data_IF_598282172023
#
_entry.id   IF_598282172023
#
_cell.length_a   1.000
_cell.length_b   1.000
_cell.length_c   1.000
_cell.angle_alpha   90.00
_cell.angle_beta   90.00
_cell.angle_gamma   90.00
#
_symmetry.space_group_name_H-M   'P 1'
#
loop_
_entity.id
_entity.type
_entity.pdbx_description
1 polymer ?
#
# COMPACT_ATOMS: atom_id res chain seq x y z
N UNK A 1 -10.15 -16.85 7.26
CA UNK A 1 -8.71 -17.47 8.14
C UNK A 1 -8.06 -18.34 7.19
N UNK A 2 -8.90 -19.18 6.36
CA UNK A 2 -8.11 -19.84 5.44
C UNK A 2 -7.37 -19.11 4.73
N UNK A 3 -7.82 -18.76 3.85
CA UNK A 3 -7.21 -17.56 2.84
C UNK A 3 -5.80 -17.16 3.64
N UNK A 4 -5.70 -16.11 4.70
CA UNK A 4 -4.37 -15.79 5.29
C UNK A 4 -3.78 -16.65 5.25
N UNK A 5 -3.63 -18.30 6.07
CA UNK A 5 -3.18 -19.43 6.42
C UNK A 5 -2.05 -19.38 5.23
N UNK A 6 -3.02 -19.79 3.62
CA UNK A 6 -2.51 -19.98 2.84
C UNK A 6 -1.37 -19.29 2.66
N UNK A 7 -2.12 -17.92 2.47
CA UNK A 7 -1.00 -17.11 1.92
C UNK A 7 0.64 -16.82 2.77
N UNK A 8 0.41 -17.16 3.99
CA UNK A 8 1.58 -17.47 5.13
C UNK A 8 2.12 -18.08 4.82
N UNK A 9 1.81 -19.35 4.11
CA UNK A 9 2.36 -20.85 4.22
C UNK A 9 3.20 -20.39 3.20
N UNK A 10 3.22 -19.84 1.85
CA UNK A 10 3.46 -19.47 0.77
C UNK A 10 4.79 -18.65 0.83
N UNK A 11 4.69 -17.89 1.74
CA UNK A 11 6.12 -16.88 1.52
C UNK A 11 6.92 -17.46 2.20
N UNK A 12 7.87 -17.28 1.30
CA UNK A 12 9.71 -17.41 1.30
C UNK A 12 10.41 -16.93 2.50
N UNK A 13 10.31 -17.62 3.54
CA UNK A 13 10.82 -16.61 4.86
C UNK A 13 12.37 -16.79 5.01
N UNK A 14 13.05 -15.70 5.59
CA UNK A 14 14.33 -16.01 5.68
C UNK A 14 14.14 -17.04 6.93
N UNK A 15 15.97 -17.47 7.08
CA UNK A 15 15.95 -17.94 8.25
C UNK A 15 16.25 -16.95 9.98
N UNK A 16 16.83 -15.88 9.34
CA UNK A 16 16.58 -14.62 10.81
C UNK A 16 15.35 -14.33 10.72
N UNK A 17 15.28 -14.40 11.68
CA UNK A 17 13.66 -13.54 12.17
C UNK A 17 12.31 -13.95 11.64
N UNK A 18 12.14 -15.55 10.95
CA UNK A 18 11.13 -15.82 10.02
C UNK A 18 9.72 -15.34 10.63
N UNK A 19 9.63 -14.85 11.75
CA UNK A 19 8.23 -14.20 12.25
C UNK A 19 8.06 -13.21 12.22
N UNK A 20 8.86 -12.02 12.47
CA UNK A 20 8.98 -10.59 12.54
C UNK A 20 8.47 -10.43 10.82
N UNK A 21 9.42 -10.91 9.90
CA UNK A 21 9.20 -11.08 8.33
C UNK A 21 8.09 -11.34 7.80
N UNK A 22 6.99 -12.61 8.44
CA UNK A 22 5.65 -12.70 7.98
C UNK A 22 5.12 -11.70 8.64
N UNK A 23 4.80 -11.81 9.91
CA UNK A 23 4.39 -10.20 10.27
C UNK A 23 4.20 -9.34 9.50
N UNK A 24 5.44 -8.69 9.03
CA UNK A 24 5.31 -7.45 8.31
C UNK A 24 5.04 -7.59 6.83
N UNK A 25 5.02 -9.09 6.31
CA UNK A 25 4.51 -9.42 5.31
C UNK A 25 2.98 -9.56 5.66
N UNK A 26 2.79 -9.66 6.51
CA UNK A 26 0.62 -9.52 6.79
C UNK A 26 0.42 -8.36 6.21
N UNK A 27 1.51 -7.62 7.23
CA UNK A 27 0.77 -5.60 7.36
C UNK A 27 1.10 -5.32 5.85
N UNK A 28 1.77 -5.58 5.03
CA UNK A 28 1.84 -5.11 4.07
C UNK A 28 0.98 -5.17 2.85
N UNK A 29 0.68 -6.97 3.40
CA UNK A 29 -0.35 -7.27 2.48
C UNK A 29 -2.11 -6.54 2.29
N UNK A 30 -2.24 -6.43 3.74
CA UNK A 30 -3.84 -5.88 4.42
C UNK A 30 -3.11 -4.16 3.84
N UNK A 31 -2.26 -3.68 3.08
CA UNK A 31 -2.47 -2.28 2.57
C UNK A 31 -2.98 -2.34 1.24
N UNK A 32 -2.88 -3.39 0.53
CA UNK A 32 -3.37 -3.45 -0.86
C UNK A 32 -4.92 -3.67 -1.04
N UNK A 33 -5.54 -2.29 -1.48
CA UNK A 33 -7.34 -2.76 -1.82
C UNK A 33 -7.32 -3.76 -3.27
N UNK A 34 -7.98 -4.60 -2.63
CA UNK A 34 -8.46 -5.84 -3.05
C UNK A 34 -9.22 -5.59 -4.72
N UNK A 35 -9.70 -4.91 -4.71
CA UNK A 35 -10.94 -4.59 -5.89
C UNK A 35 -10.14 -3.52 -7.17
N UNK A 36 -8.93 -3.10 -6.64
CA UNK A 36 -8.21 -2.22 -7.33
C UNK A 36 -6.94 -2.58 -7.90
N UNK A 37 -6.44 -2.91 -7.04
CA UNK A 37 -5.12 -3.30 -6.31
C UNK A 37 -4.15 -2.07 -6.21
N UNK A 38 -4.39 -0.90 -5.98
CA UNK A 38 -3.99 -0.26 -5.09
C UNK A 38 -3.31 -0.54 -3.73
N UNK A 39 -2.48 0.27 -3.47
CA UNK A 39 -1.73 -0.03 -2.56
C UNK A 39 -1.80 1.22 -1.46
N UNK A 40 -2.02 1.47 -0.67
CA UNK A 40 -2.24 2.18 0.59
C UNK A 40 -0.49 2.72 1.27
N UNK A 41 -0.36 3.84 1.13
CA UNK A 41 0.82 3.99 2.07
C UNK A 41 0.79 3.52 3.31
N UNK A 42 -0.47 4.04 4.18
CA UNK A 42 -0.66 3.70 5.37
C UNK A 42 -1.98 3.40 6.13
N UNK A 43 -2.16 3.39 7.06
CA UNK A 43 -3.50 3.33 7.40
C UNK A 43 -3.85 4.36 8.70
N UNK A 44 -2.90 5.24 8.49
CA UNK A 44 -3.36 6.69 9.66
C UNK A 44 -3.66 7.80 8.70
N UNK A 45 -4.28 8.47 9.42
CA UNK A 45 -5.07 10.08 8.95
C UNK A 45 -4.83 10.91 9.63
N UNK A 46 -4.77 11.12 11.11
CA UNK A 46 -4.89 12.17 11.89
C UNK A 46 -3.01 12.46 12.95
N UNK A 47 -2.02 11.54 12.87
CA UNK A 47 -1.27 11.86 13.69
C UNK A 47 0.07 12.41 13.20
N UNK A 48 0.12 14.05 13.50
CA UNK A 48 1.12 15.07 13.40
C UNK A 48 2.60 14.67 12.64
N UNK A 49 2.63 15.24 11.26
CA UNK A 49 3.75 14.97 10.82
C UNK A 49 5.14 15.02 11.61
N UNK A 50 5.20 16.22 12.82
CA UNK A 50 6.54 16.42 14.09
C UNK A 50 5.66 16.34 14.93
N UNK A 51 6.35 16.43 16.23
CA UNK A 51 5.82 16.61 17.43
C UNK A 51 4.71 17.85 18.14
N UNK A 52 5.25 18.89 17.03
CA UNK A 52 4.58 20.06 17.66
C UNK A 52 4.03 20.87 15.82
N UNK A 53 4.13 20.07 15.10
CA UNK A 53 3.13 20.30 14.11
C UNK A 53 1.79 20.15 13.88
N UNK A 54 0.89 21.24 13.62
CA UNK A 54 -0.33 21.14 13.36
C UNK A 54 -0.84 20.25 12.05
N UNK A 55 0.19 19.93 11.39
CA UNK A 55 0.05 19.10 9.76
C UNK A 55 -0.07 17.52 9.98
N UNK A 56 -1.45 17.03 9.69
CA UNK A 56 -1.24 15.57 9.40
C UNK A 56 -1.71 15.48 7.81
N UNK A 57 -0.99 13.80 7.89
CA UNK A 57 -1.36 13.96 6.35
C UNK A 57 -2.49 12.72 6.75
N UNK A 58 -2.76 11.89 5.58
CA UNK A 58 -4.26 11.28 5.28
C UNK A 58 -3.08 10.14 4.45
N UNK A 59 -2.52 8.81 5.13
CA UNK A 59 -2.02 8.09 4.40
C UNK A 59 -2.70 7.22 3.65
N UNK A 60 -4.25 6.87 3.71
CA UNK A 60 -4.48 6.01 3.03
C UNK A 60 -5.24 6.34 1.17
N UNK A 61 -4.16 7.05 0.85
CA UNK A 61 -4.08 7.06 -0.26
C UNK A 61 -2.93 6.37 -1.16
N UNK A 62 -2.97 5.90 -2.33
CA UNK A 62 -1.85 4.90 -3.01
C UNK A 62 -0.85 5.97 -3.48
N UNK A 63 0.26 5.86 -2.67
CA UNK A 63 1.37 6.83 -3.34
C UNK A 63 2.03 5.72 -4.16
N UNK A 64 2.25 6.04 -5.35
CA UNK A 64 3.27 5.16 -6.58
C UNK A 64 5.12 4.96 -5.58
N UNK A 65 5.70 5.97 -5.07
CA UNK A 65 6.70 5.43 -5.12
C UNK A 65 6.43 4.53 -3.59
N UNK A 66 5.85 4.64 -2.61
CA UNK A 66 5.42 3.71 -1.58
C UNK A 66 5.09 2.23 -2.06
N UNK A 67 3.76 2.35 -2.54
CA UNK A 67 4.18 1.11 -3.55
C UNK A 67 4.90 -0.08 -4.04
N UNK A 68 5.34 1.34 -4.85
CA UNK A 68 6.72 0.21 -5.30
C UNK A 68 7.44 -0.57 -4.89
N UNK A 69 7.73 -0.06 -3.35
CA UNK A 69 8.74 -0.53 -2.63
C UNK A 69 7.62 -1.75 -2.06
N UNK A 70 6.97 -1.58 -1.71
CA UNK A 70 5.80 -2.95 -1.20
C UNK A 70 5.69 -3.82 -2.27
N UNK A 71 5.70 -3.56 -3.24
CA UNK A 71 5.81 -4.63 -4.14
C UNK A 71 6.85 -5.74 -4.36
N UNK A 72 7.74 -4.69 -4.17
CA UNK A 72 9.32 -5.20 -4.43
C UNK A 72 9.47 -5.87 -3.10
N UNK A 73 9.32 -5.76 -1.82
CA UNK A 73 9.16 -6.42 -0.30
C UNK A 73 8.70 -7.58 -1.16
N UNK A 74 7.37 -7.90 -1.23
CA UNK A 74 6.45 -8.79 -1.65
C UNK A 74 6.89 -9.59 -2.71
N UNK A 75 7.32 -9.16 -3.66
CA UNK A 75 8.54 -10.39 -4.49
C UNK A 75 9.08 -11.04 -4.12
N UNK A 76 10.21 -9.98 -3.32
CA UNK A 76 10.95 -11.37 -2.41
C UNK A 76 10.80 -12.39 -1.52
N UNK A 77 9.55 -12.07 -1.27
CA UNK A 77 9.20 -12.91 -0.20
C UNK A 77 8.47 -14.68 -1.24
N UNK A 78 8.58 -14.22 -2.64
CA UNK A 78 7.75 -14.94 -3.33
C UNK A 78 6.53 -14.70 -3.90
N UNK A 79 6.01 -13.64 -3.77
CA UNK A 79 4.61 -13.00 -3.61
C UNK A 79 4.59 -12.37 -4.65
N UNK A 80 3.89 -12.44 -5.47
CA UNK A 80 4.05 -11.82 -7.05
C UNK A 80 2.41 -11.30 -7.75
N UNK A 81 1.64 -12.36 -7.50
CA UNK A 81 -0.10 -11.80 -7.44
C UNK A 81 0.07 -10.32 -7.24
N UNK A 82 0.44 -9.81 -5.86
CA UNK A 82 -0.14 -8.07 -5.55
C UNK A 82 0.93 -7.23 -6.53
N UNK A 83 1.82 -7.68 -7.25
CA UNK A 83 2.28 -6.88 -7.79
C UNK A 83 1.68 -6.76 -9.36
N UNK A 84 1.11 -7.67 -9.35
CA UNK A 84 0.38 -8.27 -10.88
C UNK A 84 -1.10 -7.07 -11.02
N UNK A 85 -1.49 -7.49 -9.74
CA UNK A 85 -2.61 -6.59 -9.08
C UNK A 85 -2.15 -5.18 -9.39
N UNK A 86 -1.24 -4.37 -8.36
CA UNK A 86 -0.66 -3.38 -8.98
C UNK A 86 -0.49 -2.81 -9.78
N UNK A 87 0.29 -3.29 -11.11
CA UNK A 87 0.15 -2.93 -12.26
C UNK A 87 -1.29 -3.03 -13.11
N UNK A 88 -2.42 -3.73 -12.56
CA UNK A 88 -3.15 -3.37 -13.06
C UNK A 88 -3.77 -2.51 -13.00
N UNK A 89 -4.18 -2.02 -11.42
CA UNK A 89 -4.10 -0.55 -11.34
C UNK A 89 -3.35 0.79 -12.29
N UNK A 90 -2.18 0.51 -12.32
CA UNK A 90 -1.58 1.73 -13.09
C UNK A 90 -1.85 1.45 -14.29
N UNK A 91 -1.93 0.51 -14.87
CA UNK A 91 -2.86 0.46 -16.37
C UNK A 91 -3.86 1.53 -16.38
N UNK A 92 -4.93 0.82 -15.62
CA UNK A 92 -6.42 1.63 -15.33
C UNK A 92 -6.19 3.58 -15.32
N UNK A 93 -5.50 3.43 -14.24
CA UNK A 93 -5.07 4.97 -13.86
C UNK A 93 -4.40 5.68 -15.45
N UNK A 94 -3.37 4.84 -15.99
CA UNK A 94 -2.58 5.37 -16.98
C UNK A 94 -3.96 5.79 -18.44
N UNK A 95 -4.43 5.23 -18.15
CA UNK A 95 -5.77 4.98 -19.52
C UNK A 95 -6.60 6.39 -19.23
N UNK A 96 -6.62 6.97 -17.87
CA UNK A 96 -7.17 8.02 -17.90
C UNK A 96 -6.79 9.52 -17.44
N UNK A 97 -5.02 9.35 -18.05
CA UNK A 97 -4.10 10.16 -18.53
C UNK A 97 -3.44 9.90 -18.07
N UNK A 98 -1.60 11.23 -17.78
CA UNK A 98 -0.82 11.17 -17.56
C UNK A 98 -0.44 10.27 -15.86
N UNK A 99 0.65 9.51 -15.42
CA UNK A 99 1.03 9.60 -14.11
C UNK A 99 0.87 10.48 -12.95
N UNK A 100 0.57 10.04 -12.00
CA UNK A 100 0.75 11.70 -11.30
C UNK A 100 1.23 10.55 -9.64
N UNK A 101 2.03 11.25 -8.83
CA UNK A 101 2.68 10.65 -7.70
C UNK A 101 1.71 10.14 -7.15
N UNK A 102 -0.02 10.57 -6.87
CA UNK A 102 -0.66 9.86 -5.63
C UNK A 102 -2.11 9.60 -6.25
N UNK A 103 -3.11 9.22 -5.99
CA UNK A 103 -3.90 8.39 -6.01
C UNK A 103 -4.85 8.25 -4.96
N UNK A 104 -6.32 8.19 -5.12
CA UNK A 104 -7.19 7.42 -3.99
C UNK A 104 -7.15 5.84 -4.46
N UNK A 105 -7.53 5.17 -3.49
CA UNK A 105 -7.51 3.76 -3.92
C UNK A 105 -8.29 3.22 -5.15
N UNK A 106 -9.87 4.07 -5.50
CA UNK A 106 -10.08 3.69 -6.65
C UNK A 106 -10.07 4.50 -7.93
N UNK A 107 -8.56 4.83 -7.67
CA UNK A 107 -8.13 5.97 -8.97
C UNK A 107 -8.23 7.42 -9.30
N UNK A 108 -8.70 7.43 -8.05
CA UNK A 108 -9.35 9.36 -8.20
C UNK A 108 -8.14 10.09 -8.33
N UNK A 109 -8.48 11.14 -8.98
CA UNK A 109 -7.41 12.09 -9.80
C UNK A 109 -6.88 13.13 -8.37
N UNK A 110 -8.21 13.54 -8.27
CA UNK A 110 -8.45 15.17 -7.42
C UNK A 110 -8.26 15.17 -6.30
N UNK A 111 -7.16 14.98 -5.81
CA UNK A 111 -6.89 14.96 -4.26
C UNK A 111 -6.44 16.56 -3.96
N UNK A 112 -7.21 17.05 -3.10
CA UNK A 112 -6.94 18.39 -2.14
C UNK A 112 -6.48 17.91 -0.77
N UNK A 113 -5.08 19.13 -0.38
CA UNK A 113 -5.49 19.11 0.92
C UNK A 113 -6.31 20.00 1.60
N UNK A 114 -6.97 19.58 2.61
CA UNK A 114 -8.13 20.12 3.32
C UNK A 114 -7.33 20.78 5.05
N UNK A 115 -7.70 22.10 5.03
CA UNK A 115 -7.27 22.45 6.62
C UNK A 115 -9.27 22.32 7.05
N UNK A 116 -8.81 21.32 8.31
CA UNK A 116 -10.23 21.40 8.66
C UNK A 116 -10.41 21.84 9.91
N UNK A 117 -11.54 22.53 10.39
CA UNK A 117 -11.52 23.36 11.25
C UNK A 117 -11.23 22.71 12.96
N UNK A 118 -10.93 23.71 13.47
CA UNK A 118 -10.57 22.85 14.87
C UNK A 118 -11.93 23.13 15.99
#
# INVERSE_FOLDING_TARGET
>A
RAGWRAWSKSCALPSFRPEAVLRSALCLKLHQYLDTGAIIAAATTSIPEALDSERTWDYRFCWLRDAAFVVEALRRLSHLSEGERFVAFLRDVADDGPLQPVYGVGGERDLVEQQLPH
#
